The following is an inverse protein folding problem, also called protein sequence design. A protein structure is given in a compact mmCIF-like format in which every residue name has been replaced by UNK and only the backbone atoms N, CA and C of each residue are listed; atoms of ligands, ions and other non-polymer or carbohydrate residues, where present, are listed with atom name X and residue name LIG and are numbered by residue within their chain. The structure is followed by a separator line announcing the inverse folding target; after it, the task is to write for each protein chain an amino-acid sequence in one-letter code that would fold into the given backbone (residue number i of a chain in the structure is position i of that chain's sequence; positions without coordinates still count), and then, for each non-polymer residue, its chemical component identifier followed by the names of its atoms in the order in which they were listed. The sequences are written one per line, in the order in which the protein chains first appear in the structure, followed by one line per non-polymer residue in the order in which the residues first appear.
data_IF_530789957580
#
_entry.id   IF_530789957580
#
_cell.length_a   1.000
_cell.length_b   1.000
_cell.length_c   1.000
_cell.angle_alpha   90.00
_cell.angle_beta   90.00
_cell.angle_gamma   90.00
#
_symmetry.space_group_name_H-M   'P 1'
#
loop_
_entity.id
_entity.type
_entity.pdbx_description
1 polymer ?
#
# COMPACT_ATOMS: atom_id res chain seq x y z
N UNK A 1 4.09 12.93 7.85
CA UNK A 1 4.67 12.99 6.05
C UNK A 1 4.80 14.29 5.52
N UNK A 2 3.71 14.91 4.87
CA UNK A 2 3.79 15.84 4.30
C UNK A 2 4.71 17.44 4.43
N UNK A 3 4.61 17.64 5.79
CA UNK A 3 5.07 18.58 6.64
C UNK A 3 6.81 18.52 6.22
N UNK A 4 7.18 17.24 6.09
CA UNK A 4 8.63 16.68 6.54
C UNK A 4 9.11 17.27 4.64
N UNK A 5 8.47 16.73 3.83
CA UNK A 5 8.62 16.59 2.67
C UNK A 5 8.88 17.78 2.18
N UNK A 6 7.87 18.50 2.16
CA UNK A 6 7.84 20.18 1.73
C UNK A 6 8.70 21.06 2.95
N UNK A 7 9.30 20.77 3.41
CA UNK A 7 10.63 21.03 4.78
C UNK A 7 9.38 22.17 5.31
N UNK A 8 8.03 22.50 5.30
CA UNK A 8 7.01 23.33 6.97
C UNK A 8 7.38 22.78 7.56
N UNK A 9 7.56 21.11 8.18
CA UNK A 9 7.87 20.78 9.27
C UNK A 9 8.59 21.40 10.00
N UNK A 10 9.88 22.35 9.73
CA UNK A 10 10.98 23.15 10.36
C UNK A 10 10.49 24.18 10.78
N UNK A 11 9.74 25.34 9.71
CA UNK A 11 8.96 25.92 9.84
C UNK A 11 8.00 25.61 11.30
N UNK A 12 7.51 24.86 11.08
CA UNK A 12 6.33 24.13 12.34
C UNK A 12 7.04 24.31 13.46
N UNK A 13 8.39 23.44 13.78
CA UNK A 13 8.83 23.22 14.56
C UNK A 13 9.50 24.30 15.38
N UNK A 14 10.21 25.75 14.89
CA UNK A 14 10.21 26.89 14.92
C UNK A 14 8.92 27.86 16.08
N UNK A 15 7.97 27.41 15.60
CA UNK A 15 6.93 27.59 16.54
C UNK A 15 6.56 27.32 17.79
N UNK A 16 5.76 28.25 18.40
CA UNK A 16 5.54 27.69 20.19
C UNK A 16 4.29 26.55 20.18
N UNK A 17 4.12 25.89 19.32
CA UNK A 17 3.24 24.84 19.36
C UNK A 17 3.57 24.11 20.02
N UNK A 18 2.68 23.25 21.01
CA UNK A 18 3.15 21.53 21.71
C UNK A 18 3.44 20.57 20.86
N UNK A 19 4.00 19.82 21.42
CA UNK A 19 3.78 18.56 20.42
C UNK A 19 2.70 18.00 20.81
N UNK A 20 1.52 18.48 21.56
CA UNK A 20 0.33 17.46 22.14
C UNK A 20 -0.28 18.38 20.94
N UNK A 21 -0.65 19.69 21.09
CA UNK A 21 -1.55 20.20 19.94
C UNK A 21 -1.33 19.99 19.17
N UNK A 22 -0.27 19.94 18.76
CA UNK A 22 0.68 19.41 17.01
C UNK A 22 -0.76 18.12 16.36
N UNK A 23 0.09 17.11 17.18
CA UNK A 23 -1.05 15.52 17.57
C UNK A 23 -2.32 15.25 17.46
N UNK A 24 -3.08 16.01 18.51
CA UNK A 24 -4.45 16.47 18.74
C UNK A 24 -5.29 16.93 17.35
N UNK A 25 -4.08 18.17 16.72
CA UNK A 25 -4.92 18.93 15.84
C UNK A 25 -5.01 17.89 14.67
N UNK A 26 -3.64 17.00 14.58
CA UNK A 26 -3.98 16.21 13.08
C UNK A 26 -4.70 14.96 13.32
N UNK A 27 -5.27 14.59 14.75
CA UNK A 27 -5.89 13.93 14.33
C UNK A 27 -7.62 14.35 14.21
N UNK A 28 -7.61 14.98 15.07
CA UNK A 28 -8.89 15.92 14.44
C UNK A 28 -8.92 16.40 12.85
N UNK A 29 -8.38 16.51 12.22
CA UNK A 29 -7.90 16.89 11.10
C UNK A 29 -8.51 15.40 10.01
N UNK A 30 -7.72 14.46 10.90
CA UNK A 30 -8.17 13.38 10.33
C UNK A 30 -9.19 12.42 10.46
N UNK A 31 -9.92 12.82 11.70
CA UNK A 31 -11.45 12.42 12.08
C UNK A 31 -12.01 13.22 10.45
N UNK A 32 -12.18 14.57 11.24
CA UNK A 32 -13.28 15.82 9.97
C UNK A 32 -13.14 14.54 8.84
N UNK A 33 -11.37 14.57 8.15
CA UNK A 33 -11.53 13.37 6.52
C UNK A 33 -12.58 12.28 6.76
N UNK A 34 -12.19 11.75 7.44
CA UNK A 34 -12.94 10.14 7.74
C UNK A 34 -14.55 10.20 8.49
N UNK A 35 -14.98 11.31 8.91
CA UNK A 35 -16.52 12.14 9.05
C UNK A 35 -16.85 12.61 7.68
N UNK A 36 -16.39 12.86 6.89
CA UNK A 36 -16.60 13.16 5.48
C UNK A 36 -17.01 12.18 4.59
N UNK A 37 -16.21 10.84 4.75
CA UNK A 37 -16.46 9.50 3.78
C UNK A 37 -17.78 8.95 5.00
N UNK A 38 -17.61 9.28 5.65
CA UNK A 38 -19.65 8.90 6.37
C UNK A 38 -20.65 9.74 6.02
N UNK A 39 -20.20 10.76 6.25
CA UNK A 39 -21.29 11.83 5.20
C UNK A 39 -21.96 11.53 3.88
N UNK A 40 -20.79 10.96 3.18
CA UNK A 40 -20.81 10.45 2.03
C UNK A 40 -21.45 9.59 2.00
N UNK A 41 -21.12 8.02 2.39
CA UNK A 41 -21.61 7.13 2.54
C UNK A 41 -23.56 7.59 2.91
N UNK A 42 -23.70 7.94 3.75
CA UNK A 42 -24.95 8.80 4.38
C UNK A 42 -25.72 9.26 3.30
N UNK A 43 -25.43 10.10 2.80
CA UNK A 43 -26.24 10.82 1.17
C UNK A 43 -26.05 9.33 0.21
N UNK A 44 -25.33 8.32 0.00
CA UNK A 44 -25.48 7.60 -0.85
C UNK A 44 -26.58 6.63 -0.35
N UNK A 45 -26.68 6.51 0.94
CA UNK A 45 -27.51 5.40 1.31
C UNK A 45 -29.10 6.44 1.17
N UNK A 46 -28.78 7.51 1.46
CA UNK A 46 -30.55 8.23 0.62
C UNK A 46 -31.14 8.10 -0.41
N UNK A 47 -30.03 8.14 -1.72
CA UNK A 47 -29.89 8.02 -3.34
C UNK A 47 -30.63 6.44 -3.31
N UNK A 48 -29.82 5.74 -2.85
CA UNK A 48 -30.21 4.18 -2.92
C UNK A 48 -31.27 3.38 -2.29
N UNK A 49 -31.91 4.61 -0.72
CA UNK A 49 -33.14 4.13 -1.00
C UNK A 49 -33.99 4.88 -1.88
N UNK A 50 -33.82 6.09 -2.22
CA UNK A 50 -35.11 6.49 -3.33
C UNK A 50 -34.95 6.06 -4.39
N UNK A 51 -34.13 5.09 -4.86
CA UNK A 51 -33.66 4.75 -6.48
C UNK A 51 -34.57 3.36 -6.33
N UNK A 52 -34.84 2.66 -5.29
CA UNK A 52 -34.99 1.16 -4.56
C UNK A 52 -36.42 0.99 -4.48
N UNK A 53 -36.73 2.50 -3.60
CA UNK A 53 -38.26 2.54 -3.45
C UNK A 53 -39.19 1.89 -2.34
N UNK A 54 -37.95 1.23 -1.82
CA UNK A 54 -37.92 0.13 -0.69
C UNK A 54 -38.51 0.36 0.48
N UNK A 55 -39.25 2.19 0.94
CA UNK A 55 -39.70 2.81 2.09
C UNK A 55 -40.53 3.61 1.46
N UNK A 56 -41.61 3.94 2.01
CA UNK A 56 -42.19 4.95 1.41
C UNK A 56 -42.26 6.18 2.40
N UNK A 57 -41.45 6.30 3.66
CA UNK A 57 -41.55 7.36 4.45
C UNK A 57 -39.76 7.30 4.68
N UNK A 58 -39.29 8.24 4.52
CA UNK A 58 -37.51 8.37 4.86
C UNK A 58 -37.46 9.05 6.29
N UNK A 59 -37.03 8.17 7.27
CA UNK A 59 -36.65 8.10 8.63
C UNK A 59 -35.07 8.74 8.79
N UNK A 60 -34.55 9.91 8.83
CA UNK A 60 -33.18 10.50 8.91
C UNK A 60 -32.53 9.56 9.87
N UNK A 61 -32.97 9.61 11.25
CA UNK A 61 -32.38 8.92 12.30
C UNK A 61 -32.30 7.39 12.25
N UNK A 62 -33.51 6.71 11.56
CA UNK A 62 -33.21 5.13 11.75
C UNK A 62 -31.91 4.81 10.44
N UNK A 63 -31.60 5.59 8.95
CA UNK A 63 -30.90 5.83 8.29
C UNK A 63 -29.29 6.52 8.73
N UNK A 64 -29.14 7.27 10.11
CA UNK A 64 -28.21 7.95 10.35
C UNK A 64 -27.26 6.66 11.20
N UNK A 65 -28.27 6.25 12.17
CA UNK A 65 -28.36 5.39 13.37
C UNK A 65 -27.24 4.22 13.00
N UNK A 66 -27.11 3.41 11.48
CA UNK A 66 -26.24 2.63 11.56
C UNK A 66 -24.83 3.10 11.33
N UNK A 67 -24.71 4.39 10.74
CA UNK A 67 -23.49 5.06 10.42
C UNK A 67 -23.21 5.56 11.45
N UNK A 68 -23.76 6.23 12.14
CA UNK A 68 -23.04 6.63 13.50
C UNK A 68 -22.46 5.71 14.51
N UNK A 69 -23.33 4.25 14.66
CA UNK A 69 -23.28 3.33 16.06
C UNK A 69 -22.12 2.41 15.57
N UNK A 70 -21.89 2.46 13.94
CA UNK A 70 -21.34 1.16 13.16
C UNK A 70 -19.81 2.21 13.26
N UNK A 71 -19.75 2.98 12.19
CA UNK A 71 -18.46 3.43 11.27
C UNK A 71 -18.01 4.80 12.10
N UNK A 72 -18.90 5.69 12.90
CA UNK A 72 -17.62 6.40 13.77
C UNK A 72 -16.98 6.22 14.06
N UNK A 73 -17.32 5.10 15.56
CA UNK A 73 -16.21 4.78 16.59
C UNK A 73 -15.37 4.10 15.75
N UNK A 74 -15.09 3.36 14.22
CA UNK A 74 -14.29 2.84 13.91
C UNK A 74 -13.16 3.61 13.25
N UNK A 75 -14.22 4.86 12.35
CA UNK A 75 -13.11 6.22 12.31
C UNK A 75 -12.35 7.02 13.20
N UNK A 76 -12.73 6.85 14.28
CA UNK A 76 -11.78 7.54 15.59
C UNK A 76 -10.39 6.67 16.03
N UNK A 77 -10.75 5.93 15.44
CA UNK A 77 -10.00 4.25 15.96
C UNK A 77 -8.71 4.22 14.71
N UNK A 78 -9.33 4.52 13.09
CA UNK A 78 -8.21 4.50 11.77
C UNK A 78 -7.88 6.10 12.01
N UNK A 79 -8.29 6.99 12.60
CA UNK A 79 -7.95 8.51 12.72
C UNK A 79 -6.56 8.15 13.41
N UNK A 80 -6.47 7.36 14.89
CA UNK A 80 -5.80 7.53 15.51
C UNK A 80 -4.73 7.27 15.14
N UNK A 81 -4.88 5.97 15.00
CA UNK A 81 -4.23 4.74 14.09
C UNK A 81 -3.11 5.47 12.75
N UNK A 82 -3.66 6.07 12.01
CA UNK A 82 -2.70 6.84 10.89
C UNK A 82 -2.12 7.51 11.87
N UNK A 83 -2.42 8.74 12.48
CA UNK A 83 -1.61 9.76 13.77
C UNK A 83 0.00 9.10 14.11
N UNK A 84 -0.47 7.84 14.44
CA UNK A 84 0.41 7.42 15.58
C UNK A 84 1.74 6.83 14.12
N UNK A 85 1.02 6.04 12.85
CA UNK A 85 2.06 5.67 12.12
C UNK A 85 2.72 7.31 11.06
N UNK A 86 2.19 8.22 11.08
CA UNK A 86 3.43 9.55 10.96
C UNK A 86 4.15 9.70 12.09
N UNK A 87 3.90 9.14 13.42
CA UNK A 87 4.76 9.81 14.41
C UNK A 87 5.56 8.85 14.82
N UNK A 88 5.65 7.61 14.24
CA UNK A 88 6.50 6.81 14.45
C UNK A 88 7.86 6.51 12.98
N UNK A 89 8.90 7.22 13.21
CA UNK A 89 9.39 6.59 12.01
C UNK A 89 9.80 5.44 11.27
N UNK A 90 9.96 4.55 11.71
CA UNK A 90 10.07 3.17 11.54
C UNK A 90 8.48 3.03 10.58
N UNK A 91 7.17 3.42 11.21
CA UNK A 91 5.97 3.28 10.37
C UNK A 91 5.76 4.33 9.14
N UNK A 92 6.68 5.04 8.69
CA UNK A 92 6.02 6.36 8.16
C UNK A 92 6.47 6.03 6.68
N UNK A 93 5.73 6.58 5.85
CA UNK A 93 5.59 6.38 4.10
C UNK A 93 4.93 4.91 3.55
N UNK A 94 5.99 4.29 2.52
CA UNK A 94 5.44 3.03 2.32
C UNK A 94 5.26 2.22 3.07
N UNK A 95 6.08 1.72 4.06
CA UNK A 95 6.13 0.78 4.37
C UNK A 95 5.13 0.62 5.89
N UNK A 96 4.62 1.60 6.29
CA UNK A 96 3.56 2.00 6.66
C UNK A 96 2.30 1.66 6.32
N UNK A 97 1.76 1.82 5.26
CA UNK A 97 0.16 1.25 3.92
C UNK A 97 0.59 -0.33 4.30
N UNK A 98 1.80 -1.14 4.19
CA UNK A 98 1.84 -2.28 4.19
C UNK A 98 1.45 -3.02 5.39
N UNK A 99 2.37 -2.87 6.38
CA UNK A 99 1.94 -2.62 7.98
C UNK A 99 0.23 -2.66 8.25
N UNK A 100 -0.10 -1.61 7.86
CA UNK A 100 -1.72 -1.35 7.93
C UNK A 100 -2.53 -2.40 7.45
N UNK A 101 -1.97 -2.99 6.20
CA UNK A 101 -2.57 -3.97 5.28
C UNK A 101 -2.74 -5.12 5.97
N UNK A 102 -1.18 -5.73 6.45
CA UNK A 102 -1.15 -6.77 6.92
C UNK A 102 -1.79 -7.25 8.56
N UNK A 103 -2.08 -5.75 9.20
CA UNK A 103 -2.50 -5.67 10.44
C UNK A 103 -4.16 -5.76 9.90
N UNK A 104 -4.56 -5.60 8.95
CA UNK A 104 -6.29 -5.61 8.71
C UNK A 104 -6.45 -6.60 8.64
N UNK A 105 -5.58 -7.58 7.68
CA UNK A 105 -6.15 -9.11 7.31
C UNK A 105 -5.78 -10.10 8.28
N UNK A 106 -4.94 -9.38 9.61
CA UNK A 106 -4.76 -10.34 10.41
C UNK A 106 -6.07 -10.08 11.41
N UNK A 107 -6.29 -8.94 11.52
CA UNK A 107 -7.58 -8.38 12.79
C UNK A 107 -8.95 -8.50 11.86
N UNK A 108 -9.02 -8.79 10.46
CA UNK A 108 -10.46 -9.28 9.93
C UNK A 108 -10.83 -10.61 10.28
N UNK A 109 -10.13 -11.87 10.18
CA UNK A 109 -10.61 -13.54 10.51
C UNK A 109 -10.44 -13.42 12.33
N UNK A 110 -9.70 -12.85 12.68
CA UNK A 110 -9.47 -12.72 14.64
C UNK A 110 -10.87 -11.78 15.21
N UNK A 111 -10.86 -10.61 14.78
CA UNK A 111 -11.67 -9.77 15.32
C UNK A 111 -13.38 -10.45 14.78
N UNK A 112 -13.63 -11.14 13.48
CA UNK A 112 -14.69 -11.11 12.25
C UNK A 112 -15.92 -10.01 12.13
N UNK A 113 -16.85 -9.85 12.12
CA UNK A 113 -17.58 -8.61 11.94
C UNK A 113 -18.06 -8.03 13.30
N UNK A 114 -17.11 -8.34 14.47
CA UNK A 114 -17.08 -7.50 15.71
C UNK A 114 -16.86 -6.35 15.55
N UNK A 115 -15.53 -6.43 15.44
CA UNK A 115 -14.86 -4.89 14.96
C UNK A 115 -15.69 -3.83 14.26
N UNK A 116 -16.63 -4.08 13.06
CA UNK A 116 -17.50 -3.43 12.31
C UNK A 116 -19.02 -3.43 12.79
N UNK A 117 -19.05 -4.61 14.02
CA UNK A 117 -20.42 -4.05 14.55
C UNK A 117 -21.63 -4.87 14.15
N UNK A 118 -21.17 -6.21 12.92
CA UNK A 118 -21.82 -6.17 11.86
C UNK A 118 -22.43 -7.80 12.81
N UNK A 119 -21.74 -8.19 13.79
CA UNK A 119 -22.10 -9.57 14.79
C UNK A 119 -23.20 -8.93 15.48
N UNK A 120 -23.62 -7.59 16.36
CA UNK A 120 -24.53 -7.28 17.00
C UNK A 120 -25.93 -7.05 15.85
N UNK A 121 -25.25 -6.59 14.42
CA UNK A 121 -26.95 -6.79 13.58
C UNK A 121 -27.18 -8.10 13.48
N UNK A 122 -26.03 -8.72 13.11
CA UNK A 122 -26.30 -10.26 13.01
C UNK A 122 -27.49 -10.78 13.68
N UNK A 123 -26.76 -10.68 14.73
CA UNK A 123 -27.44 -11.60 16.18
C UNK A 123 -29.00 -11.44 16.59
N UNK A 124 -28.92 -9.63 16.22
CA UNK A 124 -30.46 -9.79 16.40
C UNK A 124 -31.22 -9.63 15.21
N UNK A 125 -30.88 -9.85 14.22
CA UNK A 125 -31.51 -10.52 13.05
C UNK A 125 -31.79 -11.73 12.61
N UNK A 126 -30.88 -12.45 13.65
CA UNK A 126 -31.19 -14.21 13.82
C UNK A 126 -32.07 -14.18 14.53
N UNK A 127 -32.03 -13.58 15.71
CA UNK A 127 -33.17 -13.46 16.79
C UNK A 127 -34.63 -13.45 16.79
N UNK A 128 -34.73 -12.34 15.12
CA UNK A 128 -36.08 -12.08 14.50
C UNK A 128 -36.59 -13.05 13.73
N UNK A 129 -35.48 -14.01 12.62
CA UNK A 129 -35.79 -14.97 12.04
C UNK A 129 -36.02 -15.83 12.95
N UNK A 130 -35.63 -16.62 14.04
CA UNK A 130 -35.82 -17.73 14.95
C UNK A 130 -37.17 -17.39 15.54
N UNK A 131 -37.55 -16.76 15.88
CA UNK A 131 -38.67 -15.71 16.43
C UNK A 131 -40.05 -16.32 15.66
N UNK A 132 -39.84 -15.48 14.17
CA UNK A 132 -40.36 -16.02 13.43
C UNK A 132 -40.64 -17.77 12.67
N UNK A 133 -39.59 -18.68 13.76
CA UNK A 133 -40.14 -19.53 13.44
C UNK A 133 -38.96 -20.58 12.10
N UNK A 134 -37.87 -20.12 11.79
CA UNK A 134 -37.17 -19.96 11.09
C UNK A 134 -35.98 -20.67 11.48
N UNK A 135 -35.15 -21.75 11.20
CA UNK A 135 -34.29 -21.94 12.19
C UNK A 135 -32.67 -21.85 10.60
N UNK A 136 -32.35 -20.25 11.16
CA UNK A 136 -31.05 -19.82 10.29
C UNK A 136 -29.66 -20.20 11.14
N UNK A 137 -28.80 -20.35 10.81
CA UNK A 137 -26.99 -20.70 11.19
C UNK A 137 -26.76 -19.18 11.16
N UNK A 138 -27.32 -18.33 11.36
CA UNK A 138 -26.59 -16.84 10.86
C UNK A 138 -25.57 -16.40 9.81
N UNK A 139 -24.76 -15.09 9.95
CA UNK A 139 -24.13 -15.09 8.29
C UNK A 139 -24.42 -13.59 7.96
N UNK A 140 -23.48 -12.79 7.98
CA UNK A 140 -24.28 -11.50 6.91
C UNK A 140 -23.36 -11.49 5.84
N UNK A 141 -23.71 -11.45 4.37
CA UNK A 141 -22.99 -11.43 3.24
C UNK A 141 -23.37 -10.01 2.70
N UNK A 142 -22.36 -8.96 2.72
CA UNK A 142 -21.61 -7.77 1.67
C UNK A 142 -21.47 -8.11 0.78
N UNK A 143 -22.15 -8.20 -0.44
CA UNK A 143 -21.46 -8.15 -1.85
C UNK A 143 -22.78 -8.81 -2.61
N UNK A 144 -21.82 -9.39 -3.52
CA UNK A 144 -22.64 -9.62 -5.20
C UNK A 144 -22.77 -11.32 -4.52
N UNK A 145 -24.22 -11.38 -3.38
CA UNK A 145 -24.79 -12.93 -2.99
C UNK A 145 -24.91 -13.42 -4.78
N UNK A 146 -25.19 -14.72 -4.47
CA UNK A 146 -25.59 -15.34 -5.62
C UNK A 146 -27.73 -15.57 -4.73
N UNK A 147 -28.22 -14.69 -6.15
CA UNK A 147 -29.84 -14.24 -5.86
C UNK A 147 -30.55 -15.50 -6.06
N UNK A 148 -30.22 -16.62 -5.38
CA UNK A 148 -31.24 -17.36 -5.41
C UNK A 148 -32.24 -17.12 -4.52
N UNK A 149 -33.54 -18.14 -4.66
CA UNK A 149 -34.46 -18.07 -3.95
C UNK A 149 -34.17 -17.02 -2.59
N UNK A 150 -34.67 -16.02 -2.54
CA UNK A 150 -34.79 -14.79 -1.51
C UNK A 150 -36.10 -15.08 -0.49
N UNK A 151 -36.22 -15.66 1.03
CA UNK A 151 -37.03 -15.60 1.64
C UNK A 151 -36.70 -13.86 2.58
N UNK A 152 -38.11 -13.11 2.04
CA UNK A 152 -37.91 -12.24 2.78
C UNK A 152 -38.56 -12.29 4.46
N UNK A 153 -38.37 -11.42 5.81
CA UNK A 153 -38.74 -11.31 6.61
C UNK A 153 -38.72 -10.15 7.46
N UNK A 154 -39.65 -9.59 8.05
CA UNK A 154 -39.78 -8.15 8.34
C UNK A 154 -38.90 -8.18 9.57
N UNK A 155 -37.78 -6.79 9.30
CA UNK A 155 -36.77 -6.56 10.22
C UNK A 155 -37.72 -5.29 11.35
N UNK A 156 -38.14 -5.40 12.18
CA UNK A 156 -38.35 -3.90 12.74
C UNK A 156 -37.01 -2.83 13.55
N UNK A 157 -36.05 -3.15 13.57
CA UNK A 157 -35.09 -2.75 13.62
C UNK A 157 -34.21 -3.42 14.85
N UNK A 158 -33.16 -2.70 15.48
CA UNK A 158 -32.41 -3.00 16.82
C UNK A 158 -32.36 -2.14 17.54
N UNK A 159 -32.09 -2.04 19.24
CA UNK A 159 -31.29 -1.12 20.02
C UNK A 159 -29.93 -0.48 19.68
N UNK A 160 -29.81 0.43 18.78
CA UNK A 160 -28.97 1.01 18.39
C UNK A 160 -28.36 1.43 19.68
N UNK A 161 -29.00 1.74 20.44
CA UNK A 161 -28.37 2.68 21.92
C UNK A 161 -27.63 1.70 22.97
N UNK A 162 -27.76 0.63 23.06
CA UNK A 162 -27.15 -0.49 23.83
C UNK A 162 -25.75 -1.15 22.76
N UNK A 163 -26.20 -1.09 21.49
CA UNK A 163 -24.92 -1.18 20.38
C UNK A 163 -24.02 -0.34 20.61
N UNK A 164 -24.55 1.23 20.84
CA UNK A 164 -23.50 2.16 21.19
C UNK A 164 -22.79 2.49 22.43
N UNK A 165 -22.96 1.45 23.40
CA UNK A 165 -22.56 2.00 24.56
C UNK A 165 -22.31 0.48 24.66
N UNK A 166 -21.87 -0.33 24.05
CA UNK A 166 -20.59 -1.33 23.95
C UNK A 166 -19.76 -1.11 22.87
N UNK A 167 -19.50 0.14 22.51
CA UNK A 167 -18.51 0.84 21.41
C UNK A 167 -17.42 1.80 22.01
N UNK A 168 -18.58 2.32 23.22
CA UNK A 168 -17.43 3.51 23.70
C UNK A 168 -16.29 3.00 24.32
N UNK A 169 -15.70 1.62 24.22
CA UNK A 169 -14.81 1.03 25.01
C UNK A 169 -13.36 1.06 22.99
N UNK A 170 -13.85 1.31 21.90
CA UNK A 170 -13.40 2.07 20.87
C UNK A 170 -12.57 3.29 21.19
N UNK A 171 -13.75 4.24 21.66
CA UNK A 171 -13.03 5.76 21.72
C UNK A 171 -12.13 5.74 22.75
N UNK A 172 -11.99 4.85 23.87
CA UNK A 172 -10.95 4.75 24.70
C UNK A 172 -9.79 4.00 24.23
N UNK A 173 -9.73 2.96 23.09
CA UNK A 173 -8.61 2.88 22.34
C UNK A 173 -8.33 3.87 21.83
N UNK A 174 -8.87 4.44 20.83
CA UNK A 174 -8.49 6.19 19.98
C UNK A 174 -8.01 6.87 21.02
N UNK A 175 -8.40 7.04 22.09
CA UNK A 175 -7.33 7.86 22.96
C UNK A 175 -6.39 7.49 23.56
N UNK A 176 -6.19 5.95 23.82
CA UNK A 176 -5.03 5.29 23.83
C UNK A 176 -3.81 5.62 22.76
N UNK A 177 -3.91 5.28 21.82
CA UNK A 177 -3.42 5.15 20.46
C UNK A 177 -2.76 6.91 20.12
N UNK A 178 -3.31 7.82 20.44
CA UNK A 178 -3.44 9.44 20.54
C UNK A 178 -2.27 9.28 21.41
N UNK A 179 -2.40 8.69 22.97
CA UNK A 179 -1.40 8.93 23.64
C UNK A 179 -0.20 8.86 23.58
N UNK A 180 -0.16 7.35 22.63
CA UNK A 180 0.95 6.58 22.95
C UNK A 180 1.55 7.59 21.29
N UNK A 181 0.78 8.17 20.64
CA UNK A 181 1.75 8.79 19.20
C UNK A 181 2.34 10.25 19.57
N UNK A 182 1.91 10.94 20.71
CA UNK A 182 2.08 11.99 21.59
C UNK A 182 3.31 11.94 22.25
N UNK A 183 3.71 10.66 22.98
CA UNK A 183 4.93 9.94 22.99
C UNK A 183 5.74 9.67 22.50
N UNK A 184 5.37 9.24 20.88
CA UNK A 184 6.36 8.87 19.55
C UNK A 184 6.62 10.20 19.38
N UNK A 185 6.21 10.96 18.97
CA UNK A 185 6.04 12.33 18.08
C UNK A 185 8.02 13.19 18.74
N UNK A 186 8.47 12.72 17.61
CA UNK A 186 9.72 13.45 17.67
C UNK A 186 10.14 14.78 17.39
N UNK A 187 8.64 15.62 16.95
CA UNK A 187 8.85 17.18 16.33
C UNK A 187 10.00 17.67 15.69
N UNK A 188 9.68 16.86 14.38
CA UNK A 188 10.69 17.18 13.63
C UNK A 188 12.50 16.95 13.64
N UNK A 189 12.65 16.39 14.52
CA UNK A 189 14.02 16.59 15.08
C UNK A 189 14.75 15.78 13.79
N UNK A 190 15.71 16.49 13.10
CA UNK A 190 16.10 16.04 11.72
C UNK A 190 17.35 14.92 12.28
N UNK A 191 17.71 13.87 11.66
CA UNK A 191 18.59 13.05 11.97
C UNK A 191 19.79 13.21 11.58
N UNK A 192 20.53 14.39 11.24
CA UNK A 192 21.16 15.13 10.16
C UNK A 192 22.04 15.58 12.13
N UNK A 193 21.10 15.05 13.49
CA UNK A 193 21.88 15.90 14.75
C UNK A 193 22.64 14.77 15.72
N UNK A 194 22.36 13.21 14.86
CA UNK A 194 23.14 11.97 15.61
C UNK A 194 24.21 11.35 15.16
N UNK A 195 25.06 12.23 14.36
CA UNK A 195 26.52 12.01 14.66
C UNK A 195 26.71 12.72 16.17
N UNK A 196 27.30 11.45 16.69
CA UNK A 196 27.78 12.04 18.32
C UNK A 196 28.31 12.95 17.89
N UNK A 197 28.54 13.85 18.78
CA UNK A 197 29.33 15.21 19.31
C UNK A 197 30.09 14.48 20.24
N UNK A 198 31.10 13.75 20.06
CA UNK A 198 32.27 13.74 21.10
C UNK A 198 32.84 15.16 21.29
N UNK A 199 32.98 15.37 22.25
CA UNK A 199 33.34 16.82 23.05
C UNK A 199 34.62 16.63 22.45
N UNK A 200 34.62 17.39 21.52
CA UNK A 200 36.63 18.02 21.19
C UNK A 200 37.24 19.02 22.19
N UNK A 201 37.59 18.58 23.10
CA UNK A 201 38.19 19.13 24.12
C UNK A 201 39.37 20.22 23.76
N UNK A 202 38.99 20.82 24.10
CA UNK A 202 39.93 22.54 24.07
C UNK A 202 41.00 22.37 23.33
N UNK A 203 41.39 23.19 22.08
CA UNK A 203 42.60 23.93 21.93
C UNK A 203 42.87 25.49 21.46
N UNK A 204 41.97 26.32 21.93
CA UNK A 204 42.45 28.09 21.69
C UNK A 204 43.21 27.88 20.82
N UNK A 205 43.37 28.22 19.52
CA UNK A 205 44.65 28.42 18.53
C UNK A 205 43.83 29.58 17.51
N UNK A 206 43.67 30.87 17.59
CA UNK A 206 43.54 31.54 16.38
C UNK A 206 44.32 31.26 15.07
N UNK A 207 43.66 30.98 14.02
CA UNK A 207 44.52 30.44 12.74
C UNK A 207 44.22 31.94 12.28
N UNK A 208 45.83 32.71 12.02
CA UNK A 208 45.74 33.68 11.70
C UNK A 208 45.40 33.47 9.90
N UNK A 209 45.39 34.57 8.88
CA UNK A 209 44.59 34.39 7.66
C UNK A 209 45.82 33.47 6.65
N UNK A 210 45.49 32.17 6.20
CA UNK A 210 46.23 30.85 5.44
C UNK A 210 45.90 32.16 4.45
N UNK A 211 46.72 32.36 3.53
CA UNK A 211 46.96 32.84 2.33
C UNK A 211 46.04 31.83 1.46
N UNK A 212 45.68 32.05 0.64
CA UNK A 212 45.24 30.87 -0.34
C UNK A 212 45.95 29.92 -1.22
N UNK A 213 46.25 29.10 -0.67
CA UNK A 213 46.83 27.85 -0.96
C UNK A 213 46.01 26.82 -1.34
N UNK A 214 45.70 27.23 -2.69
CA UNK A 214 44.85 26.68 -3.91
C UNK A 214 45.32 24.57 -3.18
N UNK A 215 44.09 24.38 -2.82
CA UNK A 215 43.99 23.37 -2.78
C UNK A 215 44.42 22.97 -3.94
N UNK A 216 46.09 22.18 -4.41
CA UNK A 216 46.44 21.33 -5.32
C UNK A 216 45.59 19.73 -4.36
N UNK A 217 44.40 20.07 -5.16
CA UNK A 217 44.27 18.28 -5.10
C UNK A 217 45.35 18.02 -6.39
N UNK A 218 46.07 17.06 -5.51
CA UNK A 218 46.80 16.13 -6.39
C UNK A 218 45.85 15.77 -7.42
N UNK A 219 45.56 16.34 -8.67
CA UNK A 219 44.61 15.46 -9.91
C UNK A 219 45.70 14.30 -9.34
N UNK A 220 45.42 13.01 -8.64
CA UNK A 220 45.55 11.88 -9.20
C UNK A 220 44.22 11.81 -10.18
N UNK A 221 45.34 11.69 -11.39
CA UNK A 221 44.84 11.48 -12.48
C UNK A 221 43.14 10.87 -12.21
N UNK A 222 42.41 12.03 -12.96
CA UNK A 222 40.84 10.79 -12.93
C UNK A 222 41.16 10.19 -14.21
N UNK A 223 42.29 8.95 -14.06
CA UNK A 223 42.54 8.13 -14.66
C UNK A 223 41.81 7.69 -15.63
N UNK A 224 41.28 8.11 -17.05
CA UNK A 224 40.60 8.33 -18.03
C UNK A 224 39.61 6.94 -17.74
N UNK A 225 38.73 6.94 -17.45
CA UNK A 225 37.88 5.64 -16.46
C UNK A 225 37.73 4.90 -17.76
N UNK A 226 38.63 3.97 -18.03
CA UNK A 226 39.02 3.84 -19.31
C UNK A 226 37.83 3.69 -19.85
N UNK A 227 37.19 4.18 -21.08
CA UNK A 227 36.09 3.78 -22.20
C UNK A 227 36.48 2.54 -22.63
N UNK A 228 37.22 1.28 -21.83
CA UNK A 228 37.35 0.50 -22.31
C UNK A 228 35.98 -0.13 -22.94
N UNK A 229 35.95 -0.38 -24.22
CA UNK A 229 34.79 -1.24 -25.34
C UNK A 229 34.35 -2.02 -24.62
N UNK A 230 33.34 -1.98 -23.44
CA UNK A 230 32.08 -2.62 -23.03
C UNK A 230 31.07 -2.84 -23.63
N UNK A 231 30.95 -4.20 -24.40
CA UNK A 231 29.98 -4.29 -24.88
C UNK A 231 28.72 -3.51 -24.67
N UNK A 232 27.82 -3.03 -25.65
CA UNK A 232 26.82 -2.65 -25.69
C UNK A 232 25.51 -3.72 -24.41
N UNK A 233 26.11 -5.12 -24.48
CA UNK A 233 25.20 -5.78 -23.58
C UNK A 233 25.77 -5.55 -22.63
N UNK A 234 26.94 -5.68 -22.17
CA UNK A 234 27.16 -6.14 -20.84
C UNK A 234 27.32 -4.43 -20.15
N UNK A 235 26.96 -3.30 -20.71
CA UNK A 235 26.49 -2.17 -20.17
C UNK A 235 25.26 -2.75 -19.65
N UNK A 236 24.67 -2.69 -20.15
CA UNK A 236 23.22 -2.84 -20.22
C UNK A 236 23.01 -3.75 -19.17
N UNK A 237 23.47 -5.18 -19.08
CA UNK A 237 23.33 -6.22 -18.13
C UNK A 237 23.90 -5.40 -16.62
N UNK A 238 25.02 -4.36 -16.29
CA UNK A 238 24.79 -3.39 -15.15
C UNK A 238 24.38 -2.65 -15.36
N UNK A 239 23.70 -2.06 -15.94
CA UNK A 239 22.53 -1.16 -15.68
C UNK A 239 20.89 -2.65 -15.02
N UNK A 240 21.23 -3.27 -15.48
CA UNK A 240 19.97 -4.50 -14.89
C UNK A 240 20.23 -4.73 -13.64
N UNK A 241 21.51 -5.27 -12.95
CA UNK A 241 22.02 -5.42 -11.98
C UNK A 241 22.25 -4.03 -11.00
N UNK A 242 22.67 -2.93 -11.56
CA UNK A 242 22.28 -1.87 -10.67
C UNK A 242 20.88 -1.50 -10.54
N UNK A 243 19.94 -1.34 -11.09
CA UNK A 243 18.24 -1.41 -10.82
C UNK A 243 17.78 -2.39 -10.00
N UNK A 244 18.24 -3.70 -10.05
CA UNK A 244 17.92 -4.62 -9.20
C UNK A 244 18.49 -4.42 -8.07
N UNK A 245 19.95 -3.87 -8.03
CA UNK A 245 20.48 -3.42 -6.50
C UNK A 245 19.89 -2.45 -5.58
N UNK A 246 19.50 -1.43 -6.45
CA UNK A 246 18.36 -0.28 -6.05
C UNK A 246 17.36 -0.89 -5.39
N UNK A 247 16.20 -1.38 -6.35
CA UNK A 247 15.15 -2.18 -5.78
C UNK A 247 15.15 -2.83 -4.33
N UNK A 248 15.99 -3.82 -4.24
CA UNK A 248 16.18 -4.51 -2.47
C UNK A 248 17.28 -3.61 -1.65
N UNK A 249 18.43 -2.98 -2.09
CA UNK A 249 19.19 -2.67 -1.22
C UNK A 249 18.23 -1.21 -0.58
N UNK A 250 18.62 -1.73 1.37
CA UNK A 250 18.26 -1.15 2.15
C UNK A 250 17.11 -1.67 2.96
N UNK A 251 16.45 -2.52 2.30
CA UNK A 251 15.40 -3.50 3.22
C UNK A 251 15.65 -4.03 4.38
N UNK A 252 14.89 -4.07 5.32
CA UNK A 252 15.83 -4.68 6.64
C UNK A 252 15.44 -5.97 6.73
N UNK A 253 16.56 -6.73 7.58
CA UNK A 253 16.36 -8.45 7.60
C UNK A 253 15.39 -8.78 7.55
N UNK A 254 14.43 -8.96 8.01
CA UNK A 254 12.63 -9.23 8.16
C UNK A 254 11.98 -9.35 6.90
N UNK A 255 12.56 -8.53 5.70
CA UNK A 255 11.84 -8.16 4.65
C UNK A 255 12.48 -9.53 4.08
N UNK A 256 13.90 -9.70 3.89
CA UNK A 256 14.75 -10.85 3.39
C UNK A 256 14.05 -12.23 3.58
N UNK A 257 14.02 -12.52 4.71
CA UNK A 257 13.71 -13.71 5.82
C UNK A 257 11.71 -13.93 5.17
N UNK A 258 10.92 -12.63 5.31
CA UNK A 258 9.88 -12.88 4.96
C UNK A 258 9.94 -13.36 3.04
N UNK A 259 10.56 -12.85 2.09
CA UNK A 259 10.77 -13.43 1.06
C UNK A 259 10.78 -14.51 0.92
N UNK A 260 12.41 -15.11 1.21
CA UNK A 260 12.57 -16.43 1.22
C UNK A 260 12.07 -17.43 2.05
N UNK A 261 11.29 -17.04 2.99
CA UNK A 261 9.70 -18.01 3.48
C UNK A 261 8.54 -18.20 2.93
N UNK A 262 8.81 -17.25 2.06
CA UNK A 262 7.25 -17.31 1.54
C UNK A 262 7.57 -18.17 -0.20
N UNK A 263 9.13 -17.91 -0.74
CA UNK A 263 9.44 -18.96 -1.77
C UNK A 263 9.18 -20.23 -1.10
N UNK A 264 10.16 -20.67 0.01
CA UNK A 264 10.05 -22.04 0.01
C UNK A 264 9.03 -22.56 0.50
N UNK A 265 8.13 -21.78 1.47
CA UNK A 265 6.46 -22.40 1.70
C UNK A 265 5.89 -22.29 -0.03
N UNK A 266 5.62 -21.71 -1.04
CA UNK A 266 5.27 -21.91 -1.89
C UNK A 266 5.51 -23.12 -2.91
N UNK A 267 7.24 -23.46 -2.55
CA UNK A 267 7.86 -24.79 -2.97
C UNK A 267 7.70 -25.99 -2.49
N UNK A 268 7.18 -25.65 -0.87
CA UNK A 268 6.82 -26.54 -0.18
C UNK A 268 5.58 -27.62 -0.07
N UNK A 269 4.67 -26.21 -0.48
CA UNK A 269 3.40 -26.71 -0.11
C UNK A 269 2.01 -27.27 -1.20
N UNK A 270 1.25 -27.93 -0.80
CA UNK A 270 0.35 -28.41 -2.39
C UNK A 270 -0.08 -27.45 -3.17
N UNK A 271 -0.41 -27.94 -4.34
CA UNK A 271 -1.00 -26.92 -5.21
C UNK A 271 -2.31 -25.98 -4.85
N UNK A 272 -3.20 -26.25 -3.92
CA UNK A 272 -3.78 -25.19 -3.41
C UNK A 272 -3.43 -23.86 -2.62
N UNK A 273 -2.67 -25.02 -1.72
CA UNK A 273 -1.53 -23.47 -1.24
C UNK A 273 -1.14 -22.77 -1.91
N UNK A 274 -0.40 -23.60 -2.74
CA UNK A 274 0.83 -22.37 -3.46
C UNK A 274 -0.67 -21.37 -4.16
N UNK A 275 -1.66 -21.63 -4.85
CA UNK A 275 -2.92 -20.70 -5.27
C UNK A 275 -2.61 -19.78 -4.40
N UNK A 276 -3.02 -20.01 -2.55
CA UNK A 276 -3.34 -18.76 -2.07
C UNK A 276 -1.82 -17.95 -1.66
N UNK A 277 -0.90 -18.75 -1.61
CA UNK A 277 0.90 -17.98 -1.11
C UNK A 277 1.29 -17.10 -2.63
N UNK A 278 0.94 -17.72 -3.80
CA UNK A 278 1.35 -17.21 -4.90
C UNK A 278 1.12 -15.46 -5.12
N UNK A 279 -0.26 -15.41 -4.62
CA UNK A 279 -0.61 -13.93 -4.58
C UNK A 279 -0.05 -13.02 -3.41
N UNK A 280 -0.06 -13.74 -1.76
CA UNK A 280 1.20 -13.21 -1.19
C UNK A 280 2.42 -13.26 -1.22
N UNK A 281 2.97 -13.77 -2.17
CA UNK A 281 4.54 -13.84 -2.68
C UNK A 281 4.42 -12.03 -3.15
N UNK A 282 3.53 -12.03 -4.24
CA UNK A 282 3.53 -10.84 -4.68
C UNK A 282 3.12 -9.75 -4.46
N UNK A 283 2.31 -9.50 -3.20
CA UNK A 283 1.86 -8.25 -2.30
C UNK A 283 3.29 -8.41 -1.55
N UNK A 284 3.93 -8.74 -1.21
CA UNK A 284 5.43 -8.71 -0.31
C UNK A 284 6.60 -7.83 -0.87
N UNK A 285 6.97 -7.61 -2.77
CA UNK A 285 7.57 -6.51 -2.92
C UNK A 285 6.42 -5.57 -3.63
N UNK A 286 5.46 -5.05 -3.22
CA UNK A 286 4.81 -4.03 -3.48
C UNK A 286 5.47 -2.86 -2.99
N UNK A 287 5.95 -2.42 -2.13
CA UNK A 287 6.82 -0.98 -1.74
C UNK A 287 8.07 -1.04 -2.90
N UNK A 288 8.83 -2.33 -3.16
CA UNK A 288 10.17 -1.97 -4.05
C UNK A 288 9.66 -1.36 -5.48
N UNK A 289 8.34 -2.26 -6.09
CA UNK A 289 7.74 -2.28 -7.13
C UNK A 289 7.07 -0.80 -7.07
N UNK A 290 6.43 -0.29 -6.10
CA UNK A 290 6.27 1.34 -6.37
C UNK A 290 7.00 2.52 -6.73
N UNK A 291 8.51 2.21 -6.34
CA UNK A 291 9.41 3.17 -6.85
C UNK A 291 9.86 2.84 -7.90
N UNK A 292 9.50 2.02 -8.96
CA UNK A 292 10.14 1.74 -10.30
C UNK A 292 9.48 3.03 -11.12
N UNK A 293 10.14 3.56 -11.87
CA UNK A 293 9.77 4.94 -12.86
C UNK A 293 9.81 6.13 -11.91
N UNK A 294 9.15 5.97 -10.70
CA UNK A 294 9.23 7.48 -9.96
C UNK A 294 10.74 7.71 -8.88
N UNK A 295 11.87 6.53 -9.23
CA UNK A 295 12.38 6.85 -7.80
C UNK A 295 13.68 7.88 -8.13
N UNK A 296 14.17 7.76 -9.62
CA UNK A 296 14.70 9.19 -10.09
C UNK A 296 14.64 10.84 -9.87
N UNK A 297 12.84 11.18 -10.24
CA UNK A 297 12.73 12.02 -9.28
C UNK A 297 12.74 12.57 -7.95
N UNK A 298 11.88 11.70 -7.35
CA UNK A 298 12.13 11.69 -5.72
C UNK A 298 13.15 12.14 -5.04
N UNK A 299 14.53 11.59 -5.85
CA UNK A 299 15.74 11.72 -5.44
C UNK A 299 16.45 12.81 -5.86
N UNK A 300 15.59 13.45 -6.69
CA UNK A 300 16.18 14.68 -7.66
C UNK A 300 17.58 14.90 -8.84
N UNK A 301 17.50 13.29 -9.17
CA UNK A 301 18.72 12.81 -10.02
C UNK A 301 18.25 12.62 -11.50
N UNK A 302 16.98 13.11 -11.71
CA UNK A 302 16.23 12.58 -13.14
C UNK A 302 17.60 13.75 -14.26
N UNK A 303 17.57 15.06 -13.48
CA UNK A 303 18.44 15.81 -14.51
C UNK A 303 19.68 15.16 -15.23
N UNK A 304 20.55 14.11 -14.08
CA UNK A 304 21.44 14.03 -14.45
C UNK A 304 21.54 12.32 -15.14
N UNK A 305 20.10 11.67 -14.73
CA UNK A 305 20.18 10.56 -15.94
C UNK A 305 19.65 11.07 -17.38
N UNK A 306 19.29 12.28 -17.56
CA UNK A 306 18.87 12.77 -18.57
C UNK A 306 19.41 13.39 -19.26
N UNK A 307 20.90 13.82 -18.79
CA UNK A 307 21.34 14.09 -19.22
C UNK A 307 22.74 12.74 -20.24
N UNK A 308 22.50 11.79 -20.14
CA UNK A 308 22.79 10.63 -20.55
C UNK A 308 22.45 10.13 -21.78
N UNK A 309 22.76 9.51 -22.78
CA UNK A 309 22.86 8.93 -23.65
C UNK A 309 21.23 8.08 -23.96
N UNK A 310 20.36 8.41 -24.28
CA UNK A 310 19.39 7.54 -24.59
C UNK A 310 18.71 7.50 -23.06
N UNK A 311 18.46 8.12 -22.64
CA UNK A 311 17.86 7.65 -20.96
C UNK A 311 16.61 6.83 -21.44
N UNK A 312 15.78 7.17 -21.70
CA UNK A 312 14.57 6.70 -21.79
C UNK A 312 14.59 4.89 -22.36
N UNK A 313 15.48 4.94 -23.60
CA UNK A 313 15.36 3.73 -24.27
C UNK A 313 16.25 2.12 -23.32
N UNK A 314 17.24 2.91 -22.78
CA UNK A 314 18.13 1.90 -21.60
C UNK A 314 17.67 1.78 -20.42
N UNK A 315 17.22 3.20 -19.53
CA UNK A 315 16.71 3.18 -18.24
C UNK A 315 14.98 2.29 -18.16
N UNK A 316 14.13 2.52 -18.83
CA UNK A 316 13.30 2.37 -18.85
C UNK A 316 13.23 0.68 -18.94
N UNK A 317 13.57 -0.32 -20.34
CA UNK A 317 13.47 -1.59 -20.58
C UNK A 317 14.62 -2.16 -18.87
N UNK A 318 15.50 -1.22 -18.68
CA UNK A 318 16.39 -2.57 -17.22
C UNK A 318 15.70 -1.88 -16.03
N UNK A 319 14.78 -1.16 -15.79
CA UNK A 319 13.98 -0.66 -14.84
C UNK A 319 12.85 -2.10 -14.57
N UNK A 320 12.18 -1.96 -16.29
CA UNK A 320 11.30 -3.17 -16.08
C UNK A 320 11.77 -4.51 -15.84
N UNK A 321 12.54 -4.93 -16.37
CA UNK A 321 13.45 -6.39 -16.83
C UNK A 321 14.00 -6.32 -14.86
N UNK A 322 14.36 -5.74 -14.06
CA UNK A 322 14.85 -5.46 -12.53
C UNK A 322 13.43 -5.89 -12.44
N UNK A 323 12.39 -4.92 -12.34
CA UNK A 323 11.19 -5.76 -11.60
C UNK A 323 10.40 -7.13 -12.14
N UNK A 324 10.83 -7.06 -13.22
CA UNK A 324 10.24 -8.28 -13.68
C UNK A 324 10.92 -9.71 -13.38
N UNK A 325 12.39 -9.51 -13.10
CA UNK A 325 13.56 -10.69 -12.37
C UNK A 325 12.91 -10.53 -10.62
N UNK A 326 12.52 -9.37 -10.20
CA UNK A 326 11.99 -9.37 -8.94
C UNK A 326 11.02 -10.55 -8.69
N UNK A 327 9.54 -10.60 -10.03
CA UNK A 327 8.58 -10.84 -10.04
C UNK A 327 8.80 -12.41 -9.85
N UNK A 328 9.95 -12.99 -10.58
CA UNK A 328 10.52 -14.44 -11.02
C UNK A 328 10.84 -15.16 -9.84
N UNK A 329 11.67 -13.75 -8.80
CA UNK A 329 12.81 -14.76 -7.75
C UNK A 329 11.67 -14.76 -6.75
N UNK A 330 10.87 -13.98 -6.61
CA UNK A 330 9.25 -13.56 -5.59
C UNK A 330 8.56 -14.99 -6.10
N UNK A 331 8.33 -15.33 -6.99
CA UNK A 331 7.20 -16.44 -7.67
C UNK A 331 8.12 -17.47 -7.73
N UNK A 332 9.25 -17.78 -7.56
CA UNK A 332 10.14 -19.23 -8.36
C UNK A 332 10.05 -20.33 -7.69
N UNK A 333 8.72 -20.16 -6.51
CA UNK A 333 8.68 -20.86 -5.47
C UNK A 333 7.76 -22.21 -5.73
N UNK A 334 6.32 -21.15 -6.57
CA UNK A 334 5.53 -21.44 -6.93
C UNK A 334 5.34 -21.49 -8.81
N UNK A 335 6.14 -21.15 -9.19
CA UNK A 335 6.82 -21.78 -11.14
C UNK A 335 7.05 -23.51 -10.89
N UNK A 336 7.97 -23.50 -9.75
CA UNK A 336 8.05 -25.05 -10.15
C UNK A 336 7.40 -25.52 -9.33
N UNK A 337 5.94 -25.60 -8.40
CA UNK A 337 4.81 -25.96 -8.92
C UNK A 337 3.76 -26.47 -9.70
N UNK A 338 3.75 -24.77 -10.50
CA UNK A 338 2.98 -24.78 -11.57
C UNK A 338 3.17 -25.06 -12.68
N UNK A 339 5.03 -26.21 -12.74
CA UNK A 339 4.96 -26.47 -14.46
C UNK A 339 4.37 -27.84 -14.39
N UNK A 340 3.76 -28.64 -13.72
CA UNK A 340 3.19 -29.73 -13.41
C UNK A 340 1.88 -29.55 -13.61
N UNK A 341 1.38 -28.37 -14.10
CA UNK A 341 -0.13 -27.55 -14.42
C UNK A 341 -0.12 -26.89 -15.11
N UNK A 342 -0.12 -26.81 -16.65
CA UNK A 342 0.59 -26.03 -17.64
C UNK A 342 -0.69 -24.60 -17.77
N UNK A 343 -1.88 -25.04 -17.38
CA UNK A 343 -2.86 -24.51 -17.42
C UNK A 343 -2.97 -23.39 -16.56
N UNK A 344 -2.09 -23.83 -15.63
CA UNK A 344 -2.03 -22.07 -14.98
C UNK A 344 -0.65 -21.30 -14.52
N UNK A 345 0.45 -21.83 -15.78
CA UNK A 345 1.35 -20.84 -16.10
C UNK A 345 0.99 -19.86 -16.75
N UNK A 346 -0.30 -19.63 -17.46
CA UNK A 346 -0.76 -17.98 -17.99
C UNK A 346 -0.84 -17.27 -17.07
N UNK A 347 -1.29 -17.34 -15.51
CA UNK A 347 -1.61 -17.08 -14.94
C UNK A 347 -0.50 -16.25 -14.05
N UNK A 348 0.53 -17.28 -13.88
CA UNK A 348 1.62 -16.91 -13.55
C UNK A 348 2.53 -15.91 -14.64
N UNK A 349 2.48 -16.19 -16.24
CA UNK A 349 3.18 -15.22 -16.54
C UNK A 349 2.17 -13.66 -16.48
N UNK A 350 1.17 -13.82 -16.76
CA UNK A 350 0.12 -12.15 -16.92
C UNK A 350 0.78 -12.20 -15.51
N UNK A 351 0.63 -12.21 -14.09
CA UNK A 351 0.95 -11.36 -13.08
C UNK A 351 2.61 -10.96 -13.17
N UNK A 352 3.37 -11.94 -13.26
CA UNK A 352 4.96 -11.79 -13.46
C UNK A 352 4.91 -10.47 -14.57
N UNK A 353 4.30 -10.48 -15.80
CA UNK A 353 4.53 -9.26 -16.35
C UNK A 353 3.86 -7.93 -16.50
N UNK A 354 2.47 -8.50 -15.95
CA UNK A 354 1.69 -7.23 -15.71
C UNK A 354 1.63 -6.54 -14.32
N UNK A 355 2.38 -7.04 -13.70
CA UNK A 355 2.35 -6.20 -12.09
C UNK A 355 3.73 -4.79 -11.96
N UNK A 356 4.71 -5.86 -12.81
CA UNK A 356 5.77 -4.39 -12.82
C UNK A 356 5.71 -3.55 -13.59
N UNK A 357 4.82 -3.81 -15.30
CA UNK A 357 4.56 -3.09 -16.29
C UNK A 357 3.46 -2.18 -15.83
N UNK A 358 2.81 -1.93 -15.11
CA UNK A 358 1.57 -1.41 -14.45
C UNK A 358 2.86 -0.17 -13.11
N UNK A 359 3.34 -1.07 -12.48
CA UNK A 359 3.96 -0.12 -11.35
C UNK A 359 4.91 0.91 -12.17
N UNK A 360 5.65 0.61 -13.31
CA UNK A 360 6.63 0.97 -13.82
C UNK A 360 5.47 2.14 -14.53
N UNK A 361 4.55 1.68 -15.26
CA UNK A 361 3.63 3.03 -16.10
C UNK A 361 2.96 4.22 -15.52
N UNK A 362 2.57 3.74 -13.80
CA UNK A 362 2.21 4.36 -12.87
C UNK A 362 3.23 5.57 -12.41
N UNK A 363 4.64 4.95 -11.63
CA UNK A 363 5.86 5.32 -11.54
C UNK A 363 6.26 6.52 -12.44
N UNK A 364 6.15 6.38 -13.94
CA UNK A 364 6.50 7.15 -14.96
C UNK A 364 5.41 8.11 -15.02
N UNK A 365 4.06 8.10 -15.29
CA UNK A 365 2.89 8.99 -15.20
C UNK A 365 2.86 9.69 -14.05
N UNK A 366 3.67 9.86 -13.17
CA UNK A 366 3.86 10.57 -11.86
C UNK A 366 3.07 10.46 -10.80
N UNK A 367 1.79 9.39 -10.88
CA UNK A 367 1.01 8.54 -10.07
C UNK A 367 1.40 8.97 -8.45
N UNK A 368 2.34 8.75 -8.32
CA UNK A 368 3.39 8.37 -6.79
C UNK A 368 3.41 7.42 -6.67
N UNK A 369 4.12 6.75 -5.82
CA UNK A 369 4.14 5.32 -5.21
C UNK A 369 3.09 4.80 -4.86
N UNK A 370 1.99 6.01 -3.73
CA UNK A 370 0.73 5.24 -3.55
C UNK A 370 -0.61 4.61 -4.10
N UNK A 371 -0.38 5.22 -5.61
CA UNK A 371 -1.48 4.64 -6.31
C UNK A 371 -0.83 3.95 -6.93
N UNK A 372 -0.15 3.25 -7.28
CA UNK A 372 0.24 1.66 -7.16
C UNK A 372 0.19 0.82 -6.59
N UNK A 373 0.67 1.19 -4.84
CA UNK A 373 0.09 0.26 -3.59
C UNK A 373 -1.01 0.52 -3.34
N UNK A 374 -2.15 0.99 -3.64
CA UNK A 374 -3.70 1.42 -3.57
C UNK A 374 -4.22 -0.15 -4.47
N UNK A 375 -3.97 0.21 -6.21
CA UNK A 375 -4.99 -0.68 -6.85
C UNK A 375 -4.24 -2.23 -6.79
N UNK A 376 -2.47 -2.07 -6.57
CA UNK A 376 -1.80 -3.79 -6.13
C UNK A 376 -2.93 -4.17 -5.29
N UNK A 377 -3.14 -3.36 -4.22
CA UNK A 377 -3.59 -4.33 -2.79
C UNK A 377 -5.41 -4.29 -3.21
N UNK A 378 -6.42 -3.20 -3.83
CA UNK A 378 -7.22 -4.03 -4.28
C UNK A 378 -7.42 -5.06 -5.40
N UNK A 379 -6.91 -4.83 -6.39
CA UNK A 379 -6.78 -6.28 -6.93
C UNK A 379 -6.12 -7.15 -6.59
N UNK A 380 -5.36 -8.12 -5.98
CA UNK A 380 -5.05 -8.51 -4.70
C UNK A 380 -6.28 -9.13 -3.60
N UNK A 381 -6.86 -7.88 -3.02
CA UNK A 381 -8.00 -8.53 -2.44
C UNK A 381 -9.13 -9.05 -2.88
N UNK A 382 -8.98 -8.37 -4.10
CA UNK A 382 -10.72 -9.01 -4.55
C UNK A 382 -10.57 -9.61 -5.52
N UNK A 383 -9.60 -10.02 -6.26
CA UNK A 383 -9.22 -11.34 -7.52
C UNK A 383 -8.96 -12.15 -6.86
N UNK A 384 -7.53 -12.95 -6.63
CA UNK A 384 -7.25 -13.60 -6.07
C UNK A 384 -7.84 -13.68 -4.36
N UNK A 385 -7.60 -13.38 -3.38
CA UNK A 385 -8.60 -13.91 -1.97
C UNK A 385 -9.94 -13.97 -1.72
N UNK A 386 -11.02 -12.96 -2.10
CA UNK A 386 -12.27 -13.02 -2.56
C UNK A 386 -12.89 -13.71 -4.01
N UNK A 387 -12.04 -14.17 -5.21
CA UNK A 387 -12.65 -14.91 -5.89
C UNK A 387 -13.55 -13.61 -6.92
N UNK A 388 -12.98 -12.87 -7.09
CA UNK A 388 -13.59 -11.63 -7.93
C UNK A 388 -12.98 -11.84 -9.54
N UNK A 389 -13.51 -12.62 -10.15
CA UNK A 389 -12.97 -13.41 -11.52
C UNK A 389 -12.52 -12.65 -12.58
N UNK A 390 -13.00 -11.04 -13.13
CA UNK A 390 -12.23 -10.11 -13.42
C UNK A 390 -11.02 -9.61 -12.82
N UNK A 391 -10.66 -9.54 -11.68
CA UNK A 391 -9.70 -8.69 -11.05
C UNK A 391 -8.33 -9.81 -10.66
N UNK A 392 -8.96 -11.44 -10.81
CA UNK A 392 -7.26 -12.17 -10.53
C UNK A 392 -6.72 -12.32 -11.78
N UNK A 393 -5.71 -11.30 -11.23
CA UNK A 393 -4.46 -11.71 -12.22
C UNK A 393 -3.35 -12.65 -12.34
N UNK A 394 -3.51 -13.14 -11.13
CA UNK A 394 -2.38 -14.53 -10.46
C UNK A 394 -3.33 -15.68 -11.26
N UNK A 395 -3.92 -15.70 -12.09
CA UNK A 395 -5.05 -16.58 -12.15
C UNK A 395 -4.81 -18.12 -11.04
N UNK A 396 -5.08 -17.32 -9.79
CA UNK A 396 -5.49 -18.10 -8.66
C UNK A 396 -6.49 -18.84 -8.71
N UNK A 397 -7.61 -18.71 -9.55
CA UNK A 397 -8.84 -19.59 -9.37
C UNK A 397 -9.42 -19.56 -10.92
N UNK A 398 -9.75 -21.24 -11.19
CA UNK A 398 -9.96 -21.78 -12.37
C UNK A 398 -11.21 -21.43 -13.25
N UNK A 399 -12.14 -20.34 -12.48
CA UNK A 399 -12.78 -19.79 -13.04
C UNK A 399 -12.17 -18.42 -14.02
N UNK A 400 -11.32 -18.21 -13.54
CA UNK A 400 -10.58 -16.67 -13.96
C UNK A 400 -9.95 -17.13 -14.96
N UNK A 401 -9.11 -18.29 -14.87
CA UNK A 401 -8.39 -19.08 -16.13
C UNK A 401 -9.43 -19.83 -17.21
N UNK A 402 -10.61 -20.18 -16.84
CA UNK A 402 -11.73 -20.99 -17.93
C UNK A 402 -11.82 -19.49 -18.33
N UNK A 403 -12.17 -18.45 -18.20
CA UNK A 403 -12.88 -17.09 -18.58
C UNK A 403 -11.59 -16.60 -19.41
N UNK A 404 -10.64 -17.29 -19.43
CA UNK A 404 -9.31 -16.12 -20.41
C UNK A 404 -8.77 -14.68 -19.43
N UNK A 405 -9.09 -14.72 -18.44
CA UNK A 405 -8.60 -13.20 -17.93
C UNK A 405 -7.30 -13.17 -17.54
N UNK A 406 -6.36 -13.83 -17.38
CA UNK A 406 -4.81 -14.00 -17.29
C UNK A 406 -4.41 -13.27 -18.98
N UNK A 407 -5.26 -13.89 -19.81
CA UNK A 407 -4.78 -13.53 -21.24
C UNK A 407 -5.01 -11.82 -21.64
N UNK A 408 -6.02 -11.26 -20.97
CA UNK A 408 -6.39 -10.32 -20.81
C UNK A 408 -5.51 -9.09 -20.49
N UNK A 409 -4.87 -9.42 -19.16
CA UNK A 409 -3.54 -8.81 -18.67
C UNK A 409 -2.27 -9.40 -19.34
N UNK A 410 -2.29 -10.21 -20.22
CA UNK A 410 -1.01 -10.19 -20.67
C UNK A 410 -0.98 -9.49 -22.16
N UNK A 411 -2.50 -9.41 -22.56
CA UNK A 411 -2.54 -8.65 -23.95
C UNK A 411 -2.60 -6.81 -23.25
N UNK A 412 -2.56 -6.37 -22.14
CA UNK A 412 -2.59 -5.07 -21.83
C UNK A 412 -0.82 -4.59 -21.60
N UNK A 413 -0.21 -5.91 -21.43
CA UNK A 413 1.42 -5.45 -21.09
C UNK A 413 1.94 -4.40 -22.13
N UNK A 414 2.18 -4.95 -23.77
CA UNK A 414 2.66 -4.19 -24.82
C UNK A 414 2.30 -2.87 -24.54
N UNK A 415 0.23 -2.66 -24.49
CA UNK A 415 0.03 -1.81 -24.15
C UNK A 415 0.46 -0.48 -23.37
N UNK A 416 0.63 -0.74 -22.42
CA UNK A 416 0.99 -0.32 -21.09
C UNK A 416 2.73 0.39 -21.43
N UNK A 417 3.66 -0.71 -21.62
CA UNK A 417 4.82 -0.66 -22.16
C UNK A 417 4.95 1.02 -23.01
N UNK A 418 4.00 0.92 -23.89
CA UNK A 418 4.15 1.66 -25.01
C UNK A 418 3.65 3.01 -24.77
N UNK A 419 2.82 3.10 -23.57
CA UNK A 419 2.15 4.28 -22.82
C UNK A 419 3.37 4.67 -21.96
N UNK A 420 4.01 3.78 -21.38
CA UNK A 420 5.02 4.19 -20.42
C UNK A 420 6.25 5.03 -21.51
N UNK A 421 6.79 3.89 -22.58
CA UNK A 421 7.85 5.27 -23.59
C UNK A 421 7.04 6.57 -23.78
N UNK A 422 6.00 6.57 -24.24
CA UNK A 422 5.22 7.99 -25.15
C UNK A 422 5.07 8.86 -23.91
N UNK A 423 4.93 8.45 -22.72
CA UNK A 423 4.59 9.30 -21.93
C UNK A 423 6.03 9.72 -21.37
N UNK A 424 6.98 8.93 -21.42
CA UNK A 424 8.39 9.26 -20.73
C UNK A 424 9.09 10.18 -21.78
N UNK A 425 8.49 10.26 -23.31
CA UNK A 425 9.19 10.76 -24.08
C UNK A 425 8.99 12.13 -23.96
N UNK A 426 7.20 12.45 -24.26
CA UNK A 426 6.42 13.80 -23.38
C UNK A 426 7.51 14.68 -22.29
N UNK A 427 7.29 13.77 -21.48
CA UNK A 427 7.81 14.65 -20.43
C UNK A 427 9.28 15.19 -20.48
N UNK A 428 10.12 14.73 -21.22
CA UNK A 428 11.59 14.88 -21.21
C UNK A 428 11.55 16.29 -22.65
N UNK A 429 10.38 16.52 -23.25
CA UNK A 429 10.38 17.58 -24.04
C UNK A 429 10.13 18.68 -23.36
N UNK A 430 9.28 18.38 -21.82
CA UNK A 430 9.20 20.18 -21.36
C UNK A 430 10.17 20.37 -20.71
#
# INVERSE_FOLDING_TARGET
ERDRLTGVGQVLASTPISKTRYVVAQYASNVVVLLIVVAVLAIAAVVMALLHSEVPVLEPGALLAPLLVLAMPVAFVVAAVAVLFDSVPALRGSTGNLVYCALWLVTLPFAGGGLLGFTAVERAAAETLRSGGFDAPGGIVLGVGQRDEVITFVWNGTDWSAIAVGRLYLIAVAALIVGAAILAFDRFASSQGRSAARPARSRTAVPAPRSAAMYEHRAGSIAEAAVGSSHPITCFAELIAGECRLLIAGRSLFWYVGAAALVVASLASPIEVVRILLPIAWIWPVVPWSELGGRARRHGVDALLHAAPSPILRQLPAAWLAGLLLALVMGSGAFVRLSAHPELLVGFAAGALFIPTLALFLGTAGAGERVFQVLAMVAWYLGPLNGVTPLDITGANHAAVGAGVPIVYLAAVPVLLVATVVWAAANVTR
#
